data_IF_160433392558
#
_entry.id   IF_160433392558
#
_cell.length_a   1.000
_cell.length_b   1.000
_cell.length_c   1.000
_cell.angle_alpha   90.00
_cell.angle_beta   90.00
_cell.angle_gamma   90.00
#
_symmetry.space_group_name_H-M   'P 1'
#
loop_
_entity.id
_entity.type
_entity.pdbx_description
1 polymer ?
#
# COMPACT_ATOMS: atom_id res chain seq x y z
N UNK A 1 -13.76 32.96 -10.01
CA UNK A 1 -14.54 32.17 -9.66
C UNK A 1 -14.25 31.16 -8.53
N UNK A 2 -15.70 30.77 -7.95
CA UNK A 2 -15.43 29.64 -6.84
C UNK A 2 -15.46 28.27 -7.96
N UNK A 3 -14.37 27.40 -7.70
CA UNK A 3 -15.18 26.03 -8.23
C UNK A 3 -15.64 25.29 -7.35
N UNK A 4 -17.07 25.09 -8.40
CA UNK A 4 -18.62 23.78 -7.87
C UNK A 4 -17.36 22.82 -7.74
N UNK A 5 -17.94 22.66 -5.97
CA UNK A 5 -17.33 21.30 -5.44
C UNK A 5 -18.69 20.58 -5.00
N UNK A 6 -19.96 20.39 -6.05
CA UNK A 6 -20.62 19.65 -5.55
C UNK A 6 -20.51 18.37 -5.94
N UNK A 7 -20.79 16.78 -5.38
CA UNK A 7 -20.65 16.01 -5.68
C UNK A 7 -19.23 15.00 -5.37
N UNK A 8 -18.81 14.10 -6.27
CA UNK A 8 -17.80 13.38 -6.23
C UNK A 8 -16.79 13.93 -6.82
N UNK A 9 -15.48 14.05 -5.72
CA UNK A 9 -14.42 14.91 -5.91
C UNK A 9 -13.49 14.14 -7.25
N UNK A 10 -14.06 13.18 -7.88
CA UNK A 10 -13.58 12.45 -8.75
C UNK A 10 -13.98 13.28 -10.37
N UNK A 11 -12.75 13.24 -11.53
CA UNK A 11 -13.11 13.45 -12.65
C UNK A 11 -13.25 11.95 -13.33
N UNK A 12 -14.64 12.00 -13.79
CA UNK A 12 -14.72 10.44 -14.38
C UNK A 12 -14.30 11.10 -16.12
N UNK A 13 -13.76 11.76 -16.84
CA UNK A 13 -13.89 12.42 -18.17
C UNK A 13 -12.15 12.46 -18.03
N UNK A 14 -11.50 11.95 -16.89
CA UNK A 14 -9.56 11.82 -17.04
C UNK A 14 -9.41 11.03 -17.63
N UNK A 15 -7.66 11.59 -18.14
CA UNK A 15 -7.37 9.98 -19.43
C UNK A 15 -7.40 9.11 -18.57
N UNK A 16 -7.10 7.80 -18.97
CA UNK A 16 -6.22 7.37 -17.54
C UNK A 16 -4.55 7.25 -17.99
N UNK A 17 -4.28 7.27 -16.72
CA UNK A 17 -2.45 7.49 -16.52
C UNK A 17 -1.51 6.41 -16.19
N UNK A 18 -0.89 5.73 -16.65
CA UNK A 18 0.09 4.89 -16.21
C UNK A 18 0.11 4.75 -14.66
N UNK A 19 -0.11 3.45 -14.23
CA UNK A 19 -0.11 3.09 -12.74
C UNK A 19 1.70 3.49 -12.36
N UNK A 20 1.73 4.15 -11.11
CA UNK A 20 2.76 5.21 -10.59
C UNK A 20 3.63 4.04 -9.14
N UNK A 21 4.20 4.42 -8.64
CA UNK A 21 4.60 3.55 -7.14
C UNK A 21 3.57 3.00 -6.53
N UNK A 22 2.70 3.53 -6.13
CA UNK A 22 1.77 2.96 -5.19
C UNK A 22 1.36 1.89 -5.72
N UNK A 23 1.02 2.01 -6.83
CA UNK A 23 0.21 0.76 -7.58
C UNK A 23 1.53 -0.59 -7.57
N UNK A 24 2.69 -0.47 -8.31
CA UNK A 24 3.61 -1.00 -8.41
C UNK A 24 3.94 -1.59 -6.36
N UNK A 25 3.79 -0.83 -5.81
CA UNK A 25 4.42 -1.88 -4.35
C UNK A 25 2.92 -2.19 -3.97
N UNK A 26 1.54 -2.03 -4.30
CA UNK A 26 0.81 -3.26 -4.17
C UNK A 26 0.74 -4.38 -4.88
N UNK A 27 1.06 -4.35 -6.54
CA UNK A 27 1.44 -5.52 -7.01
C UNK A 27 2.61 -6.57 -6.33
N UNK A 28 3.21 -5.67 -6.06
CA UNK A 28 4.71 -6.38 -5.60
C UNK A 28 3.97 -7.12 -4.46
N UNK A 29 3.57 -6.64 -3.26
CA UNK A 29 2.72 -7.52 -2.28
C UNK A 29 1.95 -8.14 -2.52
N UNK A 30 0.90 -8.10 -3.38
CA UNK A 30 0.19 -9.35 -3.75
C UNK A 30 0.96 -10.49 -4.43
N UNK A 31 2.21 -10.18 -5.59
CA UNK A 31 3.03 -11.52 -5.59
C UNK A 31 3.89 -11.99 -4.55
N UNK A 32 4.27 -11.03 -3.64
CA UNK A 32 5.07 -12.01 -2.65
C UNK A 32 4.29 -12.90 -1.73
N UNK A 33 3.13 -12.34 -1.65
CA UNK A 33 1.87 -13.41 -0.63
C UNK A 33 1.64 -14.57 -1.37
N UNK A 34 1.28 -14.59 -3.07
CA UNK A 34 1.43 -15.97 -3.94
C UNK A 34 2.25 -16.46 -3.85
N UNK A 35 3.66 -15.93 -4.06
CA UNK A 35 4.48 -16.65 -4.74
C UNK A 35 4.91 -17.41 -2.89
N UNK A 36 4.83 -16.61 -2.03
CA UNK A 36 4.76 -17.09 -0.72
C UNK A 36 4.09 -18.60 0.00
N UNK A 37 2.97 -18.36 -0.58
CA UNK A 37 2.15 -19.26 -0.33
C UNK A 37 2.39 -20.59 -1.59
N UNK A 38 2.53 -20.46 -2.42
CA UNK A 38 2.86 -21.20 -3.78
C UNK A 38 3.85 -22.04 -3.48
N UNK A 39 4.89 -21.05 -2.38
CA UNK A 39 6.60 -21.86 -2.58
C UNK A 39 7.34 -21.71 -3.77
N UNK A 40 7.26 -20.90 -4.07
CA UNK A 40 7.42 -20.19 -5.82
C UNK A 40 8.58 -18.66 -5.83
N UNK A 41 9.99 -19.69 -5.19
CA UNK A 41 10.97 -18.35 -5.22
C UNK A 41 10.75 -16.90 -6.56
N UNK A 42 10.61 -17.98 -7.84
CA UNK A 42 10.84 -17.14 -8.99
C UNK A 42 9.29 -16.13 -9.11
N UNK A 43 8.67 -16.45 -8.65
CA UNK A 43 7.53 -14.93 -8.24
C UNK A 43 7.95 -14.02 -6.90
N UNK A 44 8.21 -14.95 -5.82
CA UNK A 44 9.00 -13.56 -4.80
C UNK A 44 9.68 -12.83 -5.21
N UNK A 45 10.65 -13.46 -6.38
CA UNK A 45 11.99 -12.64 -6.85
C UNK A 45 11.55 -11.14 -7.30
N UNK A 46 10.36 -12.00 -8.39
CA UNK A 46 9.44 -10.90 -9.05
C UNK A 46 9.17 -9.68 -8.36
N UNK A 47 8.32 -9.97 -7.31
CA UNK A 47 7.82 -9.19 -5.76
C UNK A 47 9.21 -8.29 -5.66
N UNK A 48 10.10 -8.77 -5.28
CA UNK A 48 11.00 -8.30 -5.08
C UNK A 48 11.77 -6.88 -5.89
N UNK A 49 11.44 -7.37 -7.20
CA UNK A 49 11.98 -6.88 -8.50
C UNK A 49 11.39 -5.58 -8.39
N UNK A 50 10.39 -5.46 -8.10
CA UNK A 50 8.75 -4.35 -8.78
C UNK A 50 9.09 -3.85 -7.40
N UNK A 51 9.05 -4.48 -6.53
CA UNK A 51 9.26 -3.43 -4.98
C UNK A 51 10.54 -2.57 -5.15
N UNK A 52 11.98 -3.01 -5.67
CA UNK A 52 12.89 -2.44 -5.61
C UNK A 52 12.75 -1.25 -7.07
N UNK A 53 12.13 -1.87 -7.49
CA UNK A 53 11.95 -0.06 -9.26
C UNK A 53 10.89 0.45 -8.41
N UNK A 54 10.55 1.11 -7.24
CA UNK A 54 9.80 2.26 -6.77
C UNK A 54 10.96 2.92 -5.77
N UNK A 55 10.65 4.30 -6.16
CA UNK A 55 11.74 5.37 -5.39
C UNK A 55 10.15 5.71 -3.95
N UNK A 56 10.67 4.65 -2.93
CA UNK A 56 9.44 5.24 -1.66
C UNK A 56 10.28 5.90 -0.77
N UNK A 57 9.57 6.97 -0.43
CA UNK A 57 9.83 8.31 0.69
C UNK A 57 8.94 8.11 1.77
N UNK A 58 9.59 8.24 2.94
CA UNK A 58 8.84 8.27 4.05
C UNK A 58 8.16 9.88 4.04
N UNK A 59 6.81 10.11 4.53
CA UNK A 59 6.24 10.58 4.53
C UNK A 59 6.06 11.80 5.31
N UNK A 60 6.06 13.33 5.69
CA UNK A 60 6.24 14.02 6.63
C UNK A 60 4.80 13.94 7.65
N UNK A 61 4.82 14.68 8.03
CA UNK A 61 3.17 14.32 9.26
C UNK A 61 2.11 14.79 7.86
N UNK A 62 0.91 13.87 8.32
CA UNK A 62 0.27 13.93 8.01
C UNK A 62 -1.16 13.60 9.18
N UNK A 63 -2.12 14.65 8.87
CA UNK A 63 -3.40 14.23 10.31
C UNK A 63 -3.96 12.89 9.96
N UNK A 64 -3.66 12.16 11.03
CA UNK A 64 -4.50 10.86 11.10
C UNK A 64 -5.18 10.69 12.62
N UNK A 65 -6.39 10.42 12.43
CA UNK A 65 -6.83 10.34 13.51
C UNK A 65 -7.43 8.44 14.33
N UNK A 66 -7.37 8.20 15.27
CA UNK A 66 -7.12 6.87 15.38
C UNK A 66 -8.57 6.56 16.31
N UNK A 67 -9.22 5.84 16.42
CA UNK A 67 -10.62 5.66 17.20
C UNK A 67 -10.67 4.11 17.67
N UNK A 68 -11.47 3.25 18.43
CA UNK A 68 -11.30 1.97 19.14
C UNK A 68 -10.38 2.25 20.20
N UNK A 69 -10.93 0.57 21.33
CA UNK A 69 -9.91 0.77 22.48
C UNK A 69 -9.30 -0.44 21.84
N UNK A 70 -7.85 -0.58 22.63
CA UNK A 70 -6.83 -1.05 22.38
C UNK A 70 -7.32 -2.74 22.91
N UNK A 71 -7.42 -3.61 22.90
CA UNK A 71 -7.27 -5.12 23.30
C UNK A 71 -5.87 -5.25 24.29
N UNK A 72 -6.05 -5.63 25.88
CA UNK A 72 -5.06 -5.47 26.80
C UNK A 72 -3.93 -6.77 25.71
N UNK A 73 -4.58 -7.65 25.11
CA UNK A 73 -3.63 -8.84 24.41
C UNK A 73 -2.77 -8.37 23.40
N UNK A 74 -3.92 -7.15 22.99
CA UNK A 74 -2.90 -6.72 21.62
C UNK A 74 -1.97 -5.71 22.02
N UNK A 75 -2.44 -4.99 23.17
CA UNK A 75 -1.26 -3.68 23.41
C UNK A 75 0.09 -3.89 23.49
N UNK A 76 0.74 -5.54 23.96
CA UNK A 76 2.22 -5.28 23.75
C UNK A 76 2.38 -6.61 22.46
N UNK A 77 3.06 -5.80 21.69
CA UNK A 77 3.34 -7.18 20.47
C UNK A 77 3.55 -5.84 19.15
N UNK A 78 4.81 -6.32 19.13
CA UNK A 78 5.68 -5.19 17.28
C UNK A 78 4.50 -6.30 16.24
N UNK A 79 3.81 -6.01 15.65
CA UNK A 79 3.75 -6.04 14.37
C UNK A 79 4.44 -5.33 13.39
N UNK A 80 5.36 -6.88 12.52
CA UNK A 80 6.51 -6.15 12.23
C UNK A 80 5.90 -5.14 10.82
N UNK A 81 7.14 -4.37 10.41
CA UNK A 81 6.19 -3.36 9.43
C UNK A 81 6.47 -4.60 8.05
N UNK A 82 5.18 -4.10 6.96
CA UNK A 82 4.64 -4.62 5.63
C UNK A 82 6.41 -5.08 4.97
N UNK A 83 5.92 -6.09 4.15
CA UNK A 83 7.70 -7.06 3.69
C UNK A 83 7.99 -5.63 2.46
N UNK A 84 9.30 -5.56 3.34
CA UNK A 84 10.30 -4.32 1.90
C UNK A 84 11.03 -5.34 1.05
N UNK A 85 11.11 -4.70 -0.12
CA UNK A 85 12.07 -5.21 -1.33
C UNK A 85 13.56 -6.35 -0.56
N UNK A 86 13.99 -5.88 0.17
CA UNK A 86 14.95 -6.39 0.54
C UNK A 86 15.03 -8.02 1.98
N UNK A 87 13.70 -7.95 2.38
CA UNK A 87 12.77 -9.06 2.84
C UNK A 87 12.26 -10.18 1.92
N UNK A 88 11.29 -9.44 0.57
CA UNK A 88 11.67 -10.16 0.06
C UNK A 88 12.60 -11.02 -0.93
N UNK A 89 13.38 -10.66 -1.47
CA UNK A 89 14.53 -11.22 -2.10
C UNK A 89 15.11 -11.96 -0.76
N UNK A 90 15.22 -11.76 0.30
CA UNK A 90 15.92 -13.03 1.28
C UNK A 90 14.38 -14.34 1.86
N UNK A 91 13.44 -13.78 1.41
CA UNK A 91 12.62 -14.84 1.24
C UNK A 91 12.67 -15.70 -0.29
N UNK A 92 12.63 -14.99 -1.55
CA UNK A 92 13.09 -15.61 -2.57
C UNK A 92 14.73 -16.64 -2.51
N UNK A 93 15.48 -16.11 -1.54
CA UNK A 93 16.48 -16.82 -1.70
C UNK A 93 16.30 -18.12 -0.78
N UNK A 94 15.37 -18.05 0.69
CA UNK A 94 15.49 -18.97 1.03
C UNK A 94 14.16 -19.80 0.27
N UNK A 95 13.13 -19.80 -0.43
CA UNK A 95 12.49 -20.53 -1.40
C UNK A 95 13.25 -21.08 -2.47
N UNK A 96 14.35 -20.48 -3.41
CA UNK A 96 15.52 -20.85 -4.02
C UNK A 96 16.21 -22.47 -3.41
N UNK A 97 16.54 -22.47 -2.47
CA UNK A 97 17.74 -23.60 -1.57
C UNK A 97 18.91 -23.59 -2.15
N UNK A 98 19.21 -24.57 -2.97
CA UNK A 98 20.11 -25.12 -3.61
C UNK A 98 20.07 -24.68 -5.50
N UNK A 99 18.52 -24.06 -5.53
CA UNK A 99 19.00 -23.90 -7.53
C UNK A 99 19.60 -23.28 -7.58
N UNK A 100 20.51 -23.07 -8.00
CA UNK A 100 21.99 -22.15 -8.69
C UNK A 100 21.56 -21.60 -9.63
N UNK A 101 20.05 -21.67 -10.27
CA UNK A 101 19.39 -20.69 -11.68
C UNK A 101 18.76 -19.56 -10.75
N UNK A 102 18.03 -19.64 -9.82
CA UNK A 102 17.49 -19.06 -9.13
C UNK A 102 18.11 -18.11 -8.68
N UNK A 103 19.25 -19.03 -7.46
CA UNK A 103 19.88 -18.57 -6.99
C UNK A 103 21.37 -16.84 -7.54
N UNK A 104 21.54 -17.33 -9.08
CA UNK A 104 22.11 -16.62 -9.93
C UNK A 104 21.74 -15.41 -10.25
N UNK A 105 19.78 -15.81 -10.56
CA UNK A 105 19.15 -14.56 -10.55
C UNK A 105 18.69 -13.46 -9.85
N UNK A 106 18.86 -13.62 -8.52
CA UNK A 106 19.31 -13.49 -7.03
C UNK A 106 19.91 -12.82 -6.54
N UNK A 107 21.22 -12.79 -6.86
CA UNK A 107 22.39 -12.04 -7.68
C UNK A 107 22.75 -11.18 -8.29
N UNK A 108 22.06 -11.13 -9.51
CA UNK A 108 22.07 -10.29 -10.74
C UNK A 108 20.81 -9.72 -10.30
N UNK A 109 20.06 -9.60 -9.41
CA UNK A 109 19.25 -8.53 -8.82
C UNK A 109 19.59 -7.41 -7.76
N UNK A 110 20.47 -8.18 -6.80
CA UNK A 110 20.91 -7.44 -5.82
C UNK A 110 22.08 -6.77 -6.70
N UNK A 111 22.66 -6.79 -7.83
CA UNK A 111 23.56 -5.79 -8.05
C UNK A 111 23.36 -4.99 -9.31
N UNK A 112 22.01 -6.06 -9.35
CA UNK A 112 21.26 -3.65 -10.02
C UNK A 112 20.55 -3.47 -9.67
N UNK A 113 21.77 -2.22 -8.74
CA UNK A 113 21.08 -1.21 -8.06
C UNK A 113 20.19 -0.07 -8.88
N UNK A 114 19.15 0.34 -8.28
CA UNK A 114 18.15 1.60 -8.48
C UNK A 114 18.28 2.22 -10.12
N UNK A 115 18.49 1.33 -11.05
CA UNK A 115 18.57 1.31 -12.67
C UNK A 115 16.69 1.41 -12.96
N UNK A 116 16.34 3.07 -13.21
CA UNK A 116 14.81 3.03 -14.04
C UNK A 116 13.85 3.11 -12.81
N UNK A 117 14.11 3.91 -12.03
CA UNK A 117 12.96 3.66 -10.74
C UNK A 117 11.59 4.49 -11.82
N UNK A 118 10.20 3.98 -11.06
CA UNK A 118 9.13 4.77 -12.35
C UNK A 118 8.50 5.07 -10.31
N UNK A 119 8.72 6.50 -11.26
CA UNK A 119 7.81 7.23 -10.22
C UNK A 119 8.47 7.95 -8.76
N UNK A 120 7.84 8.17 -7.83
CA UNK A 120 7.73 8.43 -6.42
C UNK A 120 6.84 7.72 -5.75
N UNK A 121 6.66 6.99 -4.46
CA UNK A 121 6.02 6.91 -3.78
C UNK A 121 5.93 7.48 -2.21
N UNK A 122 4.77 8.84 -1.64
CA UNK A 122 5.40 8.59 -0.22
C UNK A 122 4.72 7.77 1.08
N UNK A 123 5.07 6.97 1.59
CA UNK A 123 4.72 6.27 2.65
C UNK A 123 4.22 6.48 4.11
N UNK A 124 3.33 6.04 4.60
CA UNK A 124 3.80 6.28 6.03
C UNK A 124 2.91 5.04 6.91
N UNK A 125 3.73 4.26 7.76
CA UNK A 125 3.14 3.23 8.52
C UNK A 125 2.44 3.26 9.39
N UNK A 126 1.28 2.22 9.49
CA UNK A 126 0.39 2.39 11.31
C UNK A 126 0.16 1.30 11.68
N UNK A 127 0.50 0.65 12.68
CA UNK A 127 0.55 -0.33 13.13
C UNK A 127 -0.81 -0.28 14.05
N UNK A 128 -1.94 -1.42 13.40
CA UNK A 128 -3.27 -1.11 14.04
C UNK A 128 -4.05 -2.21 14.59
N UNK A 129 -3.94 -2.14 16.05
CA UNK A 129 -4.19 -3.02 16.91
C UNK A 129 -6.06 -3.48 16.07
N UNK A 130 -6.57 -4.64 16.73
CA UNK A 130 -7.36 -5.57 16.17
C UNK A 130 -8.71 -4.51 16.66
N UNK A 131 -9.84 -4.10 16.18
CA UNK A 131 -10.97 -3.34 16.30
C UNK A 131 -10.82 -2.03 16.66
N UNK A 132 -9.45 -1.62 15.98
CA UNK A 132 -9.04 -0.12 15.52
C UNK A 132 -9.88 0.30 14.20
N UNK A 133 -9.51 1.65 14.16
CA UNK A 133 -9.56 2.41 13.33
C UNK A 133 -9.17 3.51 12.78
N UNK A 134 -8.16 3.89 11.95
CA UNK A 134 -7.49 4.84 11.89
C UNK A 134 -8.24 5.54 10.57
N UNK A 135 -8.03 6.77 10.81
CA UNK A 135 -8.79 7.88 9.60
C UNK A 135 -7.48 8.67 8.91
N UNK A 136 -6.69 8.59 7.73
CA UNK A 136 -5.71 9.77 7.27
C UNK A 136 -6.93 10.83 6.32
N UNK A 137 -6.02 12.18 6.79
CA UNK A 137 -6.45 13.00 5.79
C UNK A 137 -5.61 13.83 4.99
N UNK A 138 -5.93 13.38 3.84
CA UNK A 138 -5.03 13.79 2.32
C UNK A 138 -5.03 14.47 1.42
N UNK A 139 -4.10 15.92 1.61
CA UNK A 139 -4.82 16.93 0.52
C UNK A 139 -4.15 16.55 -0.88
N UNK A 140 -5.19 16.32 -1.60
CA UNK A 140 -4.60 16.08 -3.25
C UNK A 140 -5.13 17.46 -4.54
N UNK A 141 -4.21 17.70 -5.45
CA UNK A 141 -4.55 18.90 -6.60
C UNK A 141 -5.58 17.59 -7.93
N UNK A 142 -6.52 18.83 -8.01
CA UNK A 142 -7.50 18.72 -9.00
C UNK A 142 -7.00 18.86 -10.34
N UNK A 143 -7.13 17.96 -11.31
CA UNK A 143 -6.60 17.34 -12.18
C UNK A 143 -5.18 17.05 -12.24
N UNK A 144 -4.83 16.56 -11.29
CA UNK A 144 -3.36 15.60 -11.12
C UNK A 144 -4.10 14.34 -11.03
N UNK A 145 -3.02 13.24 -11.42
CA UNK A 145 -3.53 11.93 -11.54
C UNK A 145 -3.18 12.09 -10.05
N UNK A 146 -3.43 10.71 -8.82
CA UNK A 146 -3.73 10.17 -7.79
C UNK A 146 -3.76 8.60 -7.49
N UNK A 147 -3.19 8.53 -6.43
CA UNK A 147 -3.04 7.28 -6.09
C UNK A 147 -2.98 7.02 -4.66
N UNK A 148 -3.61 5.64 -4.33
CA UNK A 148 -3.94 5.59 -2.97
C UNK A 148 -3.28 4.05 -2.98
N UNK A 149 -2.87 3.63 -1.79
CA UNK A 149 -2.72 2.05 -1.69
C UNK A 149 -2.30 2.20 -0.69
N UNK A 150 -2.92 0.90 0.05
CA UNK A 150 -2.79 0.11 1.72
C UNK A 150 -2.52 -0.98 1.31
N UNK A 151 -1.24 -1.47 1.87
CA UNK A 151 -0.75 -2.53 2.15
C UNK A 151 -0.28 -3.35 3.49
N UNK A 152 -0.88 -4.20 3.67
CA UNK A 152 -1.12 -4.70 5.61
C UNK A 152 0.38 -5.76 5.42
N UNK A 153 0.93 -6.38 6.25
CA UNK A 153 1.62 -7.45 6.39
C UNK A 153 1.42 -9.14 6.32
N UNK A 154 0.18 -9.48 6.16
CA UNK A 154 -0.84 -9.82 6.01
C UNK A 154 -1.26 -10.75 7.17
N UNK A 155 -1.26 -10.50 8.17
CA UNK A 155 -1.55 -10.92 9.62
C UNK A 155 -3.41 -10.67 10.12
N UNK A 156 -3.68 -9.67 9.71
CA UNK A 156 -5.32 -9.63 9.69
C UNK A 156 -6.02 -8.83 8.73
N UNK A 157 -7.32 -9.18 8.39
CA UNK A 157 -8.28 -8.71 7.51
C UNK A 157 -8.46 -6.75 7.42
N UNK A 158 -8.22 -5.91 6.85
CA UNK A 158 -8.39 -4.70 6.90
C UNK A 158 -9.38 -4.38 5.76
N UNK A 159 -10.35 -3.78 6.51
CA UNK A 159 -11.28 -2.90 5.68
C UNK A 159 -11.40 -1.42 5.05
N UNK A 160 -11.11 -1.52 3.89
CA UNK A 160 -10.47 -0.01 3.62
C UNK A 160 -11.83 0.83 2.99
N UNK A 161 -11.88 1.99 3.18
CA UNK A 161 -12.59 3.48 2.70
C UNK A 161 -12.29 4.61 2.39
N UNK A 162 -11.96 5.46 0.81
CA UNK A 162 -12.05 6.41 0.62
C UNK A 162 -12.90 7.00 0.31
N UNK A 163 -13.13 8.37 0.95
CA UNK A 163 -13.69 9.50 0.29
C UNK A 163 -13.38 10.78 0.09
N UNK A 164 -14.06 11.53 -0.01
CA UNK A 164 -13.65 13.04 -0.39
C UNK A 164 -14.53 13.46 0.94
N UNK A 165 -13.75 15.12 0.58
CA UNK A 165 -14.41 16.17 1.82
C UNK A 165 -15.93 16.12 1.73
N UNK A 166 -16.65 15.99 1.04
CA UNK A 166 -17.75 15.62 0.92
C UNK A 166 -18.66 14.50 1.41
N UNK A 167 -17.94 13.11 1.74
CA UNK A 167 -18.01 12.18 2.52
C UNK A 167 -18.64 11.27 1.41
N UNK A 168 -18.51 11.38 0.18
CA UNK A 168 -18.52 10.34 -1.14
C UNK A 168 -17.64 9.37 -1.12
N UNK A 169 -18.06 8.15 -0.95
CA UNK A 169 -17.36 7.04 -1.47
C UNK A 169 -17.13 6.94 -2.66
N UNK A 170 -16.01 6.60 -3.09
CA UNK A 170 -15.28 6.33 -4.82
C UNK A 170 -14.48 5.23 -5.04
N UNK A 171 -14.05 4.56 -3.45
CA UNK A 171 -13.09 3.26 -3.70
C UNK A 171 -13.16 2.92 -1.87
N UNK A 172 -13.16 1.19 -2.08
CA UNK A 172 -13.24 0.71 -0.69
C UNK A 172 -12.94 -0.94 -1.01
N UNK A 173 -12.59 -1.50 -0.29
CA UNK A 173 -12.76 -3.00 -0.20
C UNK A 173 -12.77 -3.33 1.57
N UNK A 174 -13.68 -4.44 1.22
CA UNK A 174 -14.39 -5.22 2.38
C UNK A 174 -14.38 -6.66 2.14
N UNK A 175 -13.23 -7.23 1.55
CA UNK A 175 -12.94 -8.59 0.98
C UNK A 175 -11.91 -9.12 2.69
N UNK A 176 -11.58 -9.92 2.17
CA UNK A 176 -10.64 -10.77 3.33
C UNK A 176 -9.35 -10.72 3.12
N UNK A 177 -8.65 -9.45 2.54
CA UNK A 177 -7.56 -8.34 1.85
C UNK A 177 -7.70 -7.71 3.16
N UNK A 178 -6.30 -7.31 2.76
CA UNK A 178 -5.37 -6.42 3.93
C UNK A 178 -4.61 -5.32 3.23
N UNK A 179 -5.24 -4.81 1.74
CA UNK A 179 -4.97 -4.76 0.70
C UNK A 179 -5.95 -3.59 -0.09
N UNK A 180 -5.52 -2.54 -0.40
CA UNK A 180 -6.63 -1.78 -1.33
C UNK A 180 -5.37 -0.77 -2.38
N UNK A 181 -6.15 -1.03 -3.45
CA UNK A 181 -5.45 0.61 -4.19
C UNK A 181 -6.66 1.00 -5.16
N UNK A 182 -6.52 2.64 -5.19
CA UNK A 182 -7.10 2.88 -6.18
C UNK A 182 -6.53 4.50 -6.85
N UNK A 183 -6.89 4.42 -7.75
CA UNK A 183 -6.49 5.63 -8.39
C UNK A 183 -7.74 6.60 -9.43
N UNK A 184 -7.34 7.61 -9.18
CA UNK A 184 -8.40 8.64 -9.83
C UNK A 184 -7.67 10.11 -9.78
N UNK A 185 -8.21 10.64 -10.42
CA UNK A 185 -7.97 12.69 -10.84
C UNK A 185 -8.92 13.17 -10.13
N UNK A 186 -8.55 13.83 -9.15
CA UNK A 186 -9.60 14.54 -8.42
C UNK A 186 -10.09 15.77 -9.55
N UNK A 187 -11.44 16.38 -9.27
CA UNK A 187 -12.03 18.00 -10.08
C UNK A 187 -11.42 18.71 -9.76
N UNK A 188 -11.36 18.91 -8.50
CA UNK A 188 -10.80 19.99 -7.76
C UNK A 188 -10.01 19.43 -6.47
N UNK A 189 -8.79 20.60 -6.42
CA UNK A 189 -8.29 20.97 -4.84
C UNK A 189 -9.31 20.57 -4.06
N UNK A 190 -8.78 19.53 -3.20
CA UNK A 190 -9.46 18.69 -1.93
C UNK A 190 -9.22 18.11 -0.88
N UNK A 191 -9.52 17.70 0.10
CA UNK A 191 -9.03 16.69 1.27
C UNK A 191 -9.81 15.24 0.80
N UNK A 192 -9.12 14.25 0.86
CA UNK A 192 -9.39 12.73 1.04
C UNK A 192 -8.94 12.27 2.09
N UNK A 193 -10.14 11.01 2.41
CA UNK A 193 -10.00 10.36 3.68
C UNK A 193 -9.66 8.79 3.47
N UNK A 194 -8.61 8.19 4.18
CA UNK A 194 -8.86 6.60 3.66
C UNK A 194 -9.12 6.35 5.35
N UNK A 195 -9.97 5.56 5.86
CA UNK A 195 -10.44 5.04 6.57
C UNK A 195 -9.99 3.47 6.52
N UNK A 196 -8.99 3.15 7.67
CA UNK A 196 -9.13 1.67 7.68
C UNK A 196 -9.10 1.03 8.49
N UNK A 197 -9.27 0.19 8.86
CA UNK A 197 -10.44 -0.80 10.02
C UNK A 197 -9.51 -1.87 9.80
N UNK A 198 -8.84 -2.33 11.25
CA UNK A 198 -8.93 -3.63 11.26
C UNK A 198 -9.78 -4.23 11.97
N UNK A 199 -10.25 -5.02 10.98
CA UNK A 199 -11.34 -6.36 11.57
C UNK A 199 -11.26 -7.65 11.60
N UNK A 200 -9.81 -7.81 12.04
CA UNK A 200 -9.23 -9.01 12.63
C UNK A 200 -9.24 -8.98 13.70
N UNK A 201 -8.55 -9.94 14.10
CA UNK A 201 -8.46 -10.52 16.00
C UNK A 201 -6.56 -10.18 16.35
N UNK A 202 -6.28 -9.69 15.44
CA UNK A 202 -4.73 -9.46 16.10
C UNK A 202 -4.24 -8.33 15.45
N UNK A 203 -3.36 -7.33 15.37
CA UNK A 203 -2.98 -6.34 15.35
C UNK A 203 -2.25 -6.22 13.76
N UNK A 204 -2.46 -5.69 12.84
CA UNK A 204 -2.02 -5.27 11.24
C UNK A 204 -1.16 -4.30 11.33
N UNK A 205 -0.10 -4.28 10.98
CA UNK A 205 0.89 -3.44 10.23
C UNK A 205 0.90 -3.21 9.12
N UNK A 206 0.65 -1.52 8.00
CA UNK A 206 0.15 -1.45 6.66
C UNK A 206 1.00 -0.15 6.68
N UNK A 207 1.27 -0.31 5.39
CA UNK A 207 1.87 1.14 4.61
C UNK A 207 0.78 1.69 3.69
N UNK A 208 0.60 2.58 4.08
CA UNK A 208 -0.39 4.05 2.99
C UNK A 208 0.71 4.63 2.09
N UNK A 209 0.26 3.90 1.08
CA UNK A 209 1.25 4.76 0.18
C UNK A 209 0.53 5.95 -0.98
N UNK A 210 1.01 6.81 -1.57
CA UNK A 210 0.51 7.83 -2.57
C UNK A 210 1.97 8.40 -3.29
N UNK A 211 1.44 9.18 -4.12
CA UNK A 211 2.44 9.52 -5.10
C UNK A 211 3.00 10.64 -4.79
#
# INVERSE_FOLDING_TARGET
MAQDKTGTNVNVDAPASPAGGAATMGLASELYALGVSSGDALTVLTAARLAMSVDVTEGGEIKKTTTGDVPADDAEGAAEAPVDAAMMLAKAKELAGDDAVILGLIADTEAESARGRIGGAVSWISRLPSGQSDVWEIPFYGNSYAEIAVVGDGDANLDVVVTDENGNVFCYDVSWSDQLYCDFTPAWDGYFYVTVENVGNVRNSYYLLTN
#
